data_IF_569827418278
#
_entry.id   IF_569827418278
#
_cell.length_a   1.000
_cell.length_b   1.000
_cell.length_c   1.000
_cell.angle_alpha   90.00
_cell.angle_beta   90.00
_cell.angle_gamma   90.00
#
_symmetry.space_group_name_H-M   'P 1'
#
loop_
_entity.id
_entity.type
_entity.pdbx_description
1 polymer ?
#
# COMPACT_ATOMS: atom_id res chain seq x y z
N UNK A 1 -5.91 -16.05 -3.01
CA UNK A 1 -5.54 -14.94 -3.56
C UNK A 1 -5.93 -13.60 -2.71
N UNK A 2 -4.74 -12.89 -2.23
CA UNK A 2 -4.78 -11.48 -1.13
C UNK A 2 -5.38 -11.04 -1.78
N UNK A 3 -6.19 -10.19 -0.64
CA UNK A 3 -7.29 -8.95 -0.66
C UNK A 3 -6.29 -7.59 -1.74
N UNK A 4 -7.00 -6.89 -2.55
CA UNK A 4 -6.46 -6.12 -2.94
C UNK A 4 -6.14 -4.42 -1.93
N UNK A 5 -5.23 -4.25 -2.07
CA UNK A 5 -5.15 -2.34 -1.31
C UNK A 5 -5.75 -1.44 -1.74
N UNK A 6 -6.52 -0.45 -1.14
CA UNK A 6 -6.96 0.35 -1.73
C UNK A 6 -6.81 2.07 -0.75
N UNK A 7 -7.35 2.93 -0.77
CA UNK A 7 -6.57 4.13 0.53
C UNK A 7 -7.31 3.76 1.53
N UNK A 8 -6.03 3.85 2.71
CA UNK A 8 -6.38 4.08 3.82
C UNK A 8 -6.36 3.03 4.83
N UNK A 9 -5.97 2.01 3.92
CA UNK A 9 -5.43 0.26 4.32
C UNK A 9 -4.21 0.41 4.60
N UNK A 10 -3.48 0.03 5.49
CA UNK A 10 -2.62 0.15 6.89
C UNK A 10 -1.37 -0.61 5.73
N UNK A 11 -0.22 0.08 6.13
CA UNK A 11 0.81 -0.59 5.76
C UNK A 11 2.12 -1.02 7.46
N UNK A 12 2.18 -1.94 7.64
CA UNK A 12 3.04 -2.55 8.87
C UNK A 12 4.06 -1.85 9.43
N UNK A 13 4.07 -1.78 10.53
CA UNK A 13 5.58 -1.06 11.19
C UNK A 13 7.12 -2.20 10.90
N UNK A 14 8.25 -1.40 10.92
CA UNK A 14 9.45 -2.39 10.80
C UNK A 14 10.34 -1.65 11.41
N UNK A 15 11.17 -1.92 11.91
CA UNK A 15 12.18 -1.17 13.05
C UNK A 15 12.28 -0.50 13.77
N UNK A 16 11.09 -0.50 14.83
CA UNK A 16 10.70 0.73 15.92
C UNK A 16 9.56 1.58 15.10
N UNK A 17 9.51 1.41 13.45
CA UNK A 17 8.53 2.66 12.95
C UNK A 17 7.78 2.13 12.76
N UNK A 18 6.22 3.13 13.46
CA UNK A 18 5.15 2.78 13.61
C UNK A 18 4.12 2.53 12.50
N UNK A 19 3.22 2.04 12.05
CA UNK A 19 2.46 1.41 11.46
C UNK A 19 1.77 3.15 10.26
N UNK A 20 1.61 3.37 9.23
CA UNK A 20 1.24 3.98 8.30
C UNK A 20 0.00 3.67 7.57
N UNK A 21 -0.68 4.27 6.94
CA UNK A 21 -1.83 3.82 5.67
C UNK A 21 -1.06 4.61 4.35
N UNK A 22 -1.35 4.30 3.65
CA UNK A 22 -1.77 4.47 2.00
C UNK A 22 -2.47 5.92 2.20
N UNK A 23 -1.72 6.75 1.42
CA UNK A 23 -2.68 8.58 1.19
C UNK A 23 -2.87 8.88 0.09
N UNK A 24 -3.00 7.89 -1.40
CA UNK A 24 -3.07 8.16 -2.42
C UNK A 24 -3.00 6.92 -3.05
N UNK A 25 -3.90 6.99 -4.31
CA UNK A 25 -4.25 5.74 -4.85
C UNK A 25 -4.93 6.29 -6.58
N UNK A 26 -5.49 5.18 -7.21
CA UNK A 26 -5.95 5.34 -8.07
C UNK A 26 -7.11 6.40 -8.82
N UNK A 27 -7.05 7.52 -9.46
CA UNK A 27 -7.84 8.40 -9.57
C UNK A 27 -9.44 7.75 -10.37
N UNK A 28 -9.32 7.04 -11.19
CA UNK A 28 -10.08 6.56 -11.88
C UNK A 28 -10.56 4.78 -11.67
N UNK A 29 -10.13 4.02 -10.86
CA UNK A 29 -10.63 2.75 -10.03
C UNK A 29 -10.51 2.84 -8.42
N UNK A 30 -11.73 1.99 -8.17
CA UNK A 30 -12.43 1.85 -7.20
C UNK A 30 -12.41 1.02 -6.44
N UNK A 31 -12.18 0.11 -5.09
CA UNK A 31 -12.41 -0.52 -4.83
C UNK A 31 -12.80 -0.37 -3.46
N UNK A 32 -14.47 -1.62 -3.03
CA UNK A 32 -15.18 -1.09 -2.08
C UNK A 32 -15.74 0.71 -2.02
N UNK A 33 -15.65 1.42 -2.88
CA UNK A 33 -15.64 2.86 -2.98
C UNK A 33 -14.72 3.82 -2.53
N UNK A 34 -13.40 3.07 -2.71
CA UNK A 34 -11.91 4.04 -2.07
C UNK A 34 -11.27 3.79 -3.12
N UNK A 35 -9.86 4.91 -3.71
CA UNK A 35 -9.39 4.37 -4.41
C UNK A 35 -8.63 3.37 -4.57
N UNK A 36 -8.28 2.88 -5.55
CA UNK A 36 -7.31 1.61 -5.30
C UNK A 36 -6.01 1.68 -5.27
N UNK A 37 -5.04 1.00 -4.10
CA UNK A 37 -3.88 1.07 -4.74
C UNK A 37 -2.88 0.11 -5.90
N UNK A 38 -1.65 0.93 -5.78
CA UNK A 38 -1.06 0.13 -7.11
C UNK A 38 0.49 0.52 -6.38
N UNK A 39 1.06 0.03 -7.00
CA UNK A 39 2.79 -0.13 -7.12
C UNK A 39 2.99 1.30 -7.05
N UNK A 40 3.91 1.53 -6.27
CA UNK A 40 4.54 3.00 -6.22
C UNK A 40 3.63 4.19 -5.80
N UNK A 41 2.58 3.89 -5.17
CA UNK A 41 1.62 4.88 -4.01
C UNK A 41 2.14 5.22 -3.17
N UNK A 42 1.59 6.42 -2.67
CA UNK A 42 2.20 6.89 -1.40
C UNK A 42 1.67 5.80 -0.37
N UNK A 43 2.68 6.04 1.25
CA UNK A 43 2.07 5.81 2.54
C UNK A 43 2.67 6.92 3.24
N UNK A 44 1.82 7.35 3.87
CA UNK A 44 2.31 8.91 5.25
C UNK A 44 3.37 8.17 5.18
N UNK A 45 4.38 9.37 5.76
CA UNK A 45 5.88 9.12 6.11
C UNK A 45 5.57 8.98 7.61
N UNK A 46 6.40 8.27 8.40
CA UNK A 46 7.10 8.01 9.56
C UNK A 46 8.09 8.39 10.52
N UNK A 47 8.27 8.71 11.74
CA UNK A 47 9.46 8.47 12.26
C UNK A 47 9.46 7.48 13.56
N UNK A 48 10.75 7.48 14.33
CA UNK A 48 10.74 7.04 15.53
C UNK A 48 12.07 8.09 16.47
N UNK A 49 11.28 7.34 17.37
CA UNK A 49 12.79 8.65 18.46
C UNK A 49 14.01 8.88 18.11
N UNK A 50 14.70 9.61 18.14
CA UNK A 50 16.19 9.97 17.66
C UNK A 50 16.30 9.88 16.13
N UNK A 51 15.02 9.55 15.24
CA UNK A 51 15.38 9.77 13.81
C UNK A 51 14.38 10.32 13.10
N UNK A 52 14.93 10.92 11.98
CA UNK A 52 14.35 11.74 11.01
C UNK A 52 12.58 10.91 10.51
N UNK A 53 12.04 11.78 9.98
CA UNK A 53 11.04 10.90 9.06
C UNK A 53 11.73 10.47 7.15
N UNK A 54 10.83 9.29 6.96
CA UNK A 54 10.95 8.96 6.03
C UNK A 54 9.87 8.73 5.03
N UNK A 55 10.17 8.85 3.70
CA UNK A 55 8.93 8.85 3.01
C UNK A 55 8.60 7.20 2.86
N UNK A 56 7.48 6.61 2.51
CA UNK A 56 7.24 5.41 1.98
C UNK A 56 6.44 5.13 1.04
N UNK A 57 6.20 3.75 -0.10
CA UNK A 57 5.87 3.67 -1.23
C UNK A 57 5.43 1.87 -1.47
N UNK A 58 4.17 1.83 -1.79
CA UNK A 58 4.35 0.34 -2.53
C UNK A 58 5.89 -0.05 -3.06
N UNK A 59 5.91 -0.74 -3.04
CA UNK A 59 6.83 -1.54 -3.79
C UNK A 59 6.73 -2.43 -4.63
N UNK A 60 6.04 -3.28 -3.81
CA UNK A 60 5.65 -4.70 -4.94
C UNK A 60 3.65 -4.95 -5.10
N UNK A 61 3.30 -5.48 -6.08
CA UNK A 61 2.07 -5.49 -6.54
C UNK A 61 1.52 -7.09 -7.41
N UNK A 62 0.77 -7.05 -8.02
CA UNK A 62 0.74 -8.23 -8.64
C UNK A 62 1.27 -8.12 -10.25
N UNK A 63 1.60 -9.22 -10.57
CA UNK A 63 2.11 -9.97 -12.04
C UNK A 63 0.99 -9.43 -12.69
N UNK A 64 0.30 -9.90 -13.17
CA UNK A 64 -1.01 -10.00 -14.11
C UNK A 64 -2.10 -9.34 -14.21
N UNK A 65 -2.27 -8.24 -12.83
CA UNK A 65 -3.60 -7.52 -12.77
C UNK A 65 -2.94 -5.92 -12.80
N UNK A 66 -3.02 -5.25 -13.76
CA UNK A 66 -2.70 -3.66 -13.63
C UNK A 66 -3.85 -2.68 -13.43
N UNK A 67 -3.89 -1.84 -12.90
CA UNK A 67 -4.52 -0.67 -12.65
C UNK A 67 -3.89 0.74 -12.95
N UNK A 68 -4.39 1.41 -14.06
CA UNK A 68 -3.82 2.37 -14.72
C UNK A 68 -2.01 2.10 -15.31
N UNK A 69 -2.04 0.78 -15.76
CA UNK A 69 -1.34 0.35 -15.90
C UNK A 69 0.08 0.05 -15.13
N UNK A 70 -0.03 0.39 -13.92
CA UNK A 70 0.51 -0.14 -12.79
C UNK A 70 0.21 -1.15 -11.90
N UNK A 71 0.98 -2.55 -11.48
CA UNK A 71 0.79 -2.93 -10.49
C UNK A 71 -0.03 -3.08 -9.62
N UNK A 72 -1.02 -4.01 -9.42
CA UNK A 72 -2.14 -4.06 -8.03
C UNK A 72 -1.65 -3.96 -7.36
N UNK A 73 -1.85 -3.15 -6.09
CA UNK A 73 -1.21 -3.69 -4.69
C UNK A 73 -2.28 -4.42 -3.86
N UNK A 74 -1.73 -5.56 -3.32
CA UNK A 74 -2.13 -6.41 -2.33
C UNK A 74 -1.77 -6.95 -1.39
N UNK A 75 -2.70 -7.75 -0.35
CA UNK A 75 -2.28 -7.77 1.03
C UNK A 75 -0.95 -8.56 0.63
N UNK A 76 0.09 -8.52 1.63
CA UNK A 76 1.87 -8.94 1.59
C UNK A 76 2.15 -7.82 1.19
N UNK A 77 1.95 -6.99 -0.14
CA UNK A 77 2.99 -6.34 -1.08
C UNK A 77 4.13 -5.66 -0.25
N UNK A 78 5.22 -5.50 -0.21
CA UNK A 78 6.49 -5.13 -0.01
C UNK A 78 6.12 -3.60 0.32
N UNK A 79 6.63 -2.93 1.36
CA UNK A 79 6.59 -1.44 1.39
C UNK A 79 8.23 -1.12 1.12
N UNK A 80 8.64 -0.17 0.27
CA UNK A 80 10.36 -0.28 -0.19
C UNK A 80 10.87 0.41 1.24
N UNK A 81 10.78 1.24 2.40
CA UNK A 81 11.21 1.07 3.62
C UNK A 81 11.16 0.17 4.43
N UNK A 82 10.50 -0.89 4.43
CA UNK A 82 9.85 -1.76 4.85
C UNK A 82 9.03 -2.19 5.41
N UNK A 83 8.12 -3.58 6.02
CA UNK A 83 7.00 -3.96 6.19
C UNK A 83 6.21 -4.29 5.10
N UNK A 84 4.84 -4.29 4.80
CA UNK A 84 3.93 -5.07 4.47
C UNK A 84 2.65 -4.25 4.05
N UNK A 85 2.08 -4.22 2.99
CA UNK A 85 0.50 -3.90 2.74
C UNK A 85 -0.45 -4.65 3.35
N UNK A 86 -1.39 -4.17 4.54
CA UNK A 86 -2.74 -5.37 4.76
C UNK A 86 -4.26 -4.70 4.38
N UNK A 87 -4.16 -5.12 3.36
CA UNK A 87 -5.55 -4.87 2.49
C UNK A 87 -6.83 -5.45 3.24
N UNK A 88 -7.57 -4.96 3.33
CA UNK A 88 -9.38 -5.29 3.84
C UNK A 88 -10.14 -4.58 2.77
N UNK A 89 -10.15 -5.30 1.61
CA UNK A 89 -11.03 -5.37 0.43
C UNK A 89 -11.79 -6.75 0.61
N UNK A 90 -13.21 -6.62 -0.23
CA UNK A 90 -13.85 -7.58 -0.44
C UNK A 90 -13.34 -7.72 -1.81
N UNK A 91 -12.46 -7.41 -2.32
CA UNK A 91 -12.04 -8.26 -3.87
C UNK A 91 -10.56 -8.54 -3.81
N UNK A 92 -10.72 -9.61 -4.10
CA UNK A 92 -8.96 -10.26 -4.46
C UNK A 92 -8.68 -10.62 -5.77
N UNK A 93 -7.36 -10.26 -5.39
CA UNK A 93 -5.88 -10.13 -6.90
C UNK A 93 -5.42 -10.83 -7.06
N UNK A 94 -5.14 -11.43 -8.21
CA UNK A 94 -4.08 -12.50 -8.14
C UNK A 94 -2.73 -11.88 -8.20
#
# INVERSE_FOLDING_TARGET
>A
MPSAAKLSDKGTQHDGYYETVIIAGSSTVFIDGSQAARQGDPLAPHAKPKHPPHPRKIAGGSESVFIDGLPAARTGDAIDCGGVIIGNSSVNIG
#
